data_IF_573808650970
#
_entry.id   IF_573808650970
#
_cell.length_a   1.000
_cell.length_b   1.000
_cell.length_c   1.000
_cell.angle_alpha   90.00
_cell.angle_beta   90.00
_cell.angle_gamma   90.00
#
_symmetry.space_group_name_H-M   'P 1'
#
loop_
_entity.id
_entity.type
_entity.pdbx_description
1 polymer ?
#
# COMPACT_ATOMS: atom_id res chain seq x y z
N UNK A 1 -13.26 -18.74 -5.12
CA UNK A 1 -12.62 -19.05 -3.75
C UNK A 1 -12.27 -17.20 -3.60
N UNK A 2 -12.31 -16.80 -2.29
CA UNK A 2 -12.88 -15.55 -1.76
C UNK A 2 -11.56 -14.50 -2.67
N UNK A 3 -10.38 -15.08 -2.86
CA UNK A 3 -9.46 -14.05 -3.58
C UNK A 3 -9.95 -13.84 -4.83
N UNK A 4 -10.78 -15.16 -5.22
CA UNK A 4 -11.24 -14.82 -6.69
C UNK A 4 -12.60 -13.35 -7.09
N UNK A 5 -12.99 -13.70 -5.85
CA UNK A 5 -14.31 -13.06 -6.06
C UNK A 5 -13.77 -11.19 -5.24
N UNK A 6 -12.78 -11.37 -4.65
CA UNK A 6 -12.16 -9.80 -4.26
C UNK A 6 -11.35 -9.52 -6.02
N UNK A 7 -10.54 -10.55 -6.31
CA UNK A 7 -10.16 -9.38 -7.51
C UNK A 7 -11.12 -9.25 -8.57
N UNK A 8 -12.66 -10.38 -8.73
CA UNK A 8 -13.65 -9.62 -9.65
C UNK A 8 -14.12 -8.63 -8.84
N UNK A 9 -14.52 -7.98 -7.80
CA UNK A 9 -15.26 -7.04 -7.34
C UNK A 9 -14.27 -5.71 -7.24
N UNK A 10 -13.14 -5.85 -7.06
CA UNK A 10 -11.84 -4.68 -7.00
C UNK A 10 -10.97 -4.61 -8.59
N UNK A 11 -11.41 -5.16 -9.35
CA UNK A 11 -10.53 -5.22 -10.60
C UNK A 11 -10.69 -3.66 -10.96
N UNK A 12 -11.38 -2.88 -11.59
CA UNK A 12 -11.74 -1.49 -12.14
C UNK A 12 -10.93 -0.34 -11.11
N UNK A 13 -11.28 -0.34 -9.88
CA UNK A 13 -10.68 0.46 -8.49
C UNK A 13 -9.44 0.20 -8.68
N UNK A 14 -8.65 -0.85 -8.89
CA UNK A 14 -7.65 -1.64 -8.31
C UNK A 14 -6.46 -1.15 -9.99
N UNK A 15 -6.84 -0.96 -10.98
CA UNK A 15 -6.71 -0.79 -12.23
C UNK A 15 -6.40 0.93 -12.43
N UNK A 16 -7.60 1.51 -12.04
CA UNK A 16 -8.06 2.85 -11.96
C UNK A 16 -6.67 3.25 -10.79
N UNK A 17 -6.64 2.89 -9.87
CA UNK A 17 -5.29 3.59 -8.82
C UNK A 17 -3.91 3.50 -9.68
N UNK A 18 -4.01 1.99 -10.04
CA UNK A 18 -2.19 1.75 -10.46
C UNK A 18 -2.26 2.57 -11.61
N UNK A 19 -2.89 3.27 -12.07
CA UNK A 19 -2.92 4.16 -13.59
C UNK A 19 -2.25 5.78 -13.28
N UNK A 20 -3.02 5.51 -11.94
CA UNK A 20 -2.73 7.24 -10.94
C UNK A 20 -1.55 6.73 -10.82
N UNK A 21 -1.05 5.91 -9.58
CA UNK A 21 0.83 5.88 -9.45
C UNK A 21 1.19 5.78 -10.12
N UNK A 22 1.04 5.05 -11.62
CA UNK A 22 2.02 5.22 -12.52
C UNK A 22 2.40 6.69 -13.40
N UNK A 23 1.09 7.06 -13.01
CA UNK A 23 1.35 8.62 -13.75
C UNK A 23 2.27 9.50 -13.03
N UNK A 24 2.19 9.51 -11.33
CA UNK A 24 2.74 10.20 -10.25
C UNK A 24 4.13 9.59 -10.55
N UNK A 25 4.53 8.93 -10.64
CA UNK A 25 5.72 7.87 -10.98
C UNK A 25 6.28 8.19 -11.94
N UNK A 26 5.97 8.82 -13.07
CA UNK A 26 6.85 9.12 -14.02
C UNK A 26 6.73 10.56 -14.19
N UNK A 27 6.05 11.14 -13.21
CA UNK A 27 7.02 12.66 -12.93
C UNK A 27 7.92 12.73 -11.91
N UNK A 28 8.86 11.48 -11.96
CA UNK A 28 9.45 11.73 -10.69
C UNK A 28 10.95 11.86 -11.61
N UNK A 29 11.69 13.11 -11.12
CA UNK A 29 12.72 13.72 -12.19
C UNK A 29 13.67 13.70 -10.89
N UNK A 30 13.98 14.20 -9.86
CA UNK A 30 14.20 13.98 -8.79
C UNK A 30 14.24 13.73 -7.51
N UNK A 31 15.16 13.81 -6.21
CA UNK A 31 15.26 12.88 -4.90
C UNK A 31 13.82 13.74 -3.86
N UNK A 32 13.79 14.91 -4.63
CA UNK A 32 12.90 15.98 -3.64
C UNK A 32 11.44 15.09 -3.83
N UNK A 33 11.10 14.90 -5.31
CA UNK A 33 9.67 14.86 -6.19
C UNK A 33 9.81 12.92 -5.59
N UNK A 34 10.71 12.13 -5.66
CA UNK A 34 10.48 10.65 -5.03
C UNK A 34 10.69 10.80 -3.31
N UNK A 35 11.04 12.02 -2.50
CA UNK A 35 10.91 11.77 -1.38
C UNK A 35 9.47 12.47 -1.19
N UNK A 36 9.17 13.14 -1.44
CA UNK A 36 7.66 13.87 -1.57
C UNK A 36 7.02 12.79 -1.93
N UNK A 37 6.67 11.76 -2.81
CA UNK A 37 5.93 10.88 -2.98
C UNK A 37 5.63 9.73 -2.34
N UNK A 38 6.94 9.26 -1.51
CA UNK A 38 7.32 8.49 -0.35
C UNK A 38 6.71 8.66 1.31
N UNK A 39 6.41 10.49 1.13
CA UNK A 39 6.04 11.30 2.53
C UNK A 39 4.55 10.86 2.55
N UNK A 40 3.86 11.01 1.39
CA UNK A 40 2.12 10.80 1.14
C UNK A 40 2.00 9.41 1.16
N UNK A 41 2.55 8.52 0.47
CA UNK A 41 2.53 7.05 0.43
C UNK A 41 2.41 6.69 2.24
N UNK A 42 3.28 7.46 3.04
CA UNK A 42 3.52 7.14 4.22
C UNK A 42 1.97 7.38 4.53
N UNK A 43 1.49 8.77 4.86
CA UNK A 43 0.57 9.14 5.00
C UNK A 43 -0.56 8.36 4.73
N UNK A 44 -0.89 7.51 3.79
CA UNK A 44 -2.09 6.76 3.66
C UNK A 44 -1.90 5.27 4.39
N UNK A 45 -0.09 4.58 4.41
CA UNK A 45 0.17 2.86 4.54
C UNK A 45 0.19 3.54 6.26
N UNK A 46 0.60 4.24 6.75
CA UNK A 46 1.00 4.28 8.41
C UNK A 46 -0.14 4.16 9.57
N UNK A 47 -1.66 5.25 9.08
CA UNK A 47 -2.67 5.37 9.71
C UNK A 47 -3.62 3.70 9.19
N UNK A 48 -3.23 3.30 7.96
CA UNK A 48 -4.30 2.29 7.71
C UNK A 48 -3.43 0.71 8.43
N UNK A 49 -2.56 1.15 8.58
CA UNK A 49 -1.53 -0.34 8.89
C UNK A 49 -1.81 -0.77 10.56
N UNK A 50 -2.19 1.01 10.99
CA UNK A 50 -2.52 1.06 12.48
C UNK A 50 -3.63 0.52 13.03
N UNK A 51 -4.31 0.83 11.94
CA UNK A 51 -6.13 -0.04 12.14
C UNK A 51 -6.18 -1.43 12.20
N UNK A 52 -5.18 -1.59 11.21
CA UNK A 52 -5.55 -3.37 10.83
C UNK A 52 -4.83 -4.32 12.00
N UNK A 53 -3.40 -3.57 12.35
CA UNK A 53 -2.82 -3.73 13.66
C UNK A 53 -3.59 -4.04 14.92
N UNK A 54 -4.68 -3.43 15.06
CA UNK A 54 -5.82 -3.20 16.06
C UNK A 54 -6.46 -4.75 16.16
N UNK A 55 -6.57 -5.44 14.99
CA UNK A 55 -7.93 -6.09 15.02
C UNK A 55 -7.04 -7.24 14.66
N UNK A 56 -5.97 -7.50 13.74
CA UNK A 56 -4.74 -8.66 13.49
C UNK A 56 -4.13 -8.91 14.31
N UNK A 57 -3.82 -9.54 14.86
CA UNK A 57 -2.51 -9.91 16.01
C UNK A 57 -1.83 -11.29 15.40
N UNK A 58 -0.85 -11.90 16.01
CA UNK A 58 -0.25 -13.23 15.89
C UNK A 58 -0.95 -13.88 16.52
N UNK A 59 -1.74 -13.97 17.55
CA UNK A 59 -2.83 -14.86 17.71
C UNK A 59 -3.71 -15.52 16.93
N UNK A 60 -4.58 -14.61 15.91
CA UNK A 60 -5.67 -14.72 14.98
C UNK A 60 -5.18 -14.27 13.42
N UNK A 61 -3.91 -14.08 13.47
CA UNK A 61 -3.29 -14.32 11.90
C UNK A 61 -1.37 -14.15 12.11
N UNK A 62 -0.99 -15.35 12.24
CA UNK A 62 0.33 -15.45 12.52
C UNK A 62 0.92 -15.02 11.20
N UNK A 63 2.18 -14.15 11.48
CA UNK A 63 3.59 -13.78 10.68
C UNK A 63 2.70 -12.10 10.08
N UNK A 64 1.57 -11.51 10.78
CA UNK A 64 1.15 -9.91 10.99
C UNK A 64 2.32 -8.94 11.04
N UNK A 65 3.42 -9.64 12.14
CA UNK A 65 4.36 -8.03 12.50
C UNK A 65 5.59 -8.33 11.28
N UNK A 66 5.28 -9.20 10.14
CA UNK A 66 6.50 -9.68 9.05
C UNK A 66 5.41 -8.43 7.71
N UNK A 67 4.41 -8.19 8.02
CA UNK A 67 4.15 -7.14 6.74
C UNK A 67 3.58 -6.08 7.25
N UNK A 68 4.40 -5.56 8.06
CA UNK A 68 4.68 -3.76 8.03
C UNK A 68 5.32 -3.08 6.30
N UNK A 69 4.68 -2.30 6.12
CA UNK A 69 5.28 -1.70 4.79
C UNK A 69 5.20 0.05 5.27
N UNK A 70 4.60 0.67 6.04
CA UNK A 70 5.40 1.61 6.28
C UNK A 70 6.59 2.08 6.82
N UNK A 71 6.92 1.36 7.80
CA UNK A 71 8.52 1.37 8.18
C UNK A 71 9.22 1.59 7.66
N UNK A 72 9.37 1.48 5.97
CA UNK A 72 10.12 0.76 4.82
C UNK A 72 9.89 2.15 4.02
N UNK A 73 8.86 2.87 4.28
CA UNK A 73 8.64 4.71 3.75
C UNK A 73 9.99 5.47 4.80
N UNK A 74 9.42 5.16 5.95
CA UNK A 74 10.67 5.90 7.04
C UNK A 74 12.32 5.76 6.62
N UNK A 75 12.08 4.58 6.18
CA UNK A 75 13.64 4.16 5.99
C UNK A 75 14.30 4.66 4.88
N UNK A 76 13.37 4.67 3.79
CA UNK A 76 13.64 4.88 2.58
C UNK A 76 13.98 6.40 2.41
N UNK A 77 12.87 7.12 3.15
CA UNK A 77 13.20 8.71 3.45
C UNK A 77 14.37 9.03 4.22
N UNK A 78 14.91 8.17 5.09
CA UNK A 78 15.54 8.56 5.99
C UNK A 78 17.49 8.26 5.42
N UNK A 79 17.15 7.46 4.15
CA UNK A 79 18.50 6.95 3.79
C UNK A 79 18.40 7.90 2.87
N UNK A 80 17.53 9.05 1.94
CA UNK A 80 17.70 9.66 0.98
C UNK A 80 18.75 10.68 1.26
N UNK A 81 19.01 11.15 2.39
CA UNK A 81 19.38 12.44 2.72
C UNK A 81 19.01 13.43 2.05
N UNK A 82 17.90 13.69 2.20
CA UNK A 82 16.89 15.12 1.14
C UNK A 82 15.90 15.16 2.65
N UNK A 83 15.55 16.29 3.48
CA UNK A 83 14.46 16.49 3.88
C UNK A 83 12.99 15.99 3.87
N UNK A 84 12.56 14.86 4.51
CA UNK A 84 11.47 14.91 4.28
C UNK A 84 10.46 16.54 4.44
N UNK A 85 9.51 16.47 3.74
CA UNK A 85 8.27 17.41 3.79
C UNK A 85 7.54 17.07 5.18
N UNK A 86 6.56 18.20 5.33
CA UNK A 86 6.02 18.55 6.27
C UNK A 86 4.96 16.76 6.49
N UNK A 87 4.75 16.29 7.20
CA UNK A 87 3.98 14.86 7.25
C UNK A 87 2.58 15.37 6.87
N UNK A 88 1.79 14.86 6.04
CA UNK A 88 0.88 14.60 5.60
C UNK A 88 -0.34 13.69 6.11
N UNK A 89 -1.28 13.44 6.13
CA UNK A 89 -2.27 12.18 6.93
C UNK A 89 -3.76 12.27 6.43
N UNK A 90 -3.52 11.03 5.46
CA UNK A 90 -5.02 10.80 4.91
C UNK A 90 -5.84 10.48 6.13
N UNK A 91 -7.13 11.60 6.33
CA UNK A 91 -7.81 12.17 6.73
C UNK A 91 -9.07 10.89 6.85
N UNK A 92 -9.35 10.55 5.58
CA UNK A 92 -10.89 9.72 5.66
C UNK A 92 -10.23 8.35 5.69
N UNK A 93 -9.90 7.51 6.19
CA UNK A 93 -9.53 6.47 6.23
C UNK A 93 -11.34 5.41 5.70
N UNK A 94 -10.64 3.97 5.08
CA UNK A 94 -11.50 2.90 5.31
C UNK A 94 -11.62 2.63 6.71
N UNK A 95 -12.75 2.10 6.44
CA UNK A 95 -13.75 1.54 8.42
C UNK A 95 -13.11 0.09 8.33
N UNK A 96 -12.09 0.13 9.84
CA UNK A 96 -11.42 -0.98 10.17
C UNK A 96 -11.21 -1.39 11.44
N UNK A 97 -13.02 -2.11 11.98
CA UNK A 97 -13.00 -2.16 13.26
C UNK A 97 -13.43 -3.37 13.57
N UNK A 98 -13.35 -4.83 12.31
CA UNK A 98 -13.20 -6.14 12.85
C UNK A 98 -12.24 -6.65 12.08
N UNK A 99 -11.88 -8.20 12.47
CA UNK A 99 -10.97 -9.08 12.18
C UNK A 99 -11.40 -8.93 10.46
N UNK A 100 -12.70 -9.00 10.16
CA UNK A 100 -13.00 -9.13 8.77
C UNK A 100 -12.65 -7.99 7.74
N UNK A 101 -12.93 -6.78 7.95
CA UNK A 101 -12.60 -5.56 7.84
C UNK A 101 -10.83 -5.68 7.39
N UNK A 102 -9.99 -5.88 8.95
CA UNK A 102 -9.03 -5.95 8.81
C UNK A 102 -8.19 -6.54 7.24
N UNK A 103 -9.17 -7.78 7.21
CA UNK A 103 -8.27 -8.77 5.98
C UNK A 103 -8.52 -8.07 4.71
N UNK A 104 -9.56 -6.95 4.77
CA UNK A 104 -9.77 -6.76 3.18
C UNK A 104 -8.87 -5.20 2.58
N UNK A 105 -9.21 -4.80 4.01
CA UNK A 105 -7.82 -3.43 4.26
C UNK A 105 -6.55 -4.21 3.92
N UNK A 106 -5.48 -5.16 4.35
CA UNK A 106 -4.87 -5.70 3.76
C UNK A 106 -4.86 -6.78 2.78
N UNK A 107 -5.72 -6.72 2.13
CA UNK A 107 -5.09 -7.34 0.81
C UNK A 107 -5.02 -6.18 -0.36
N UNK A 108 -5.56 -5.13 0.47
CA UNK A 108 -5.36 -3.47 -0.62
C UNK A 108 -3.09 -3.67 -0.51
N UNK A 109 -3.02 -3.82 0.88
CA UNK A 109 -1.60 -3.12 0.80
C UNK A 109 -1.01 -4.26 0.18
N UNK A 110 -0.57 -5.95 0.39
CA UNK A 110 -0.25 -7.01 0.05
C UNK A 110 -0.46 -7.03 -1.33
N UNK A 111 -1.31 -6.42 -2.09
CA UNK A 111 -1.68 -6.95 -3.43
C UNK A 111 -0.41 -5.58 -4.32
N UNK A 112 -0.39 -4.56 -3.85
CA UNK A 112 0.84 -3.56 -4.44
C UNK A 112 2.24 -4.06 -4.33
N UNK A 113 1.98 -5.11 -3.07
CA UNK A 113 3.86 -5.44 -3.36
C UNK A 113 4.33 -6.53 -4.67
N UNK A 114 3.17 -7.08 -5.42
CA UNK A 114 3.12 -7.84 -6.13
C UNK A 114 4.11 -6.87 -7.42
N UNK A 115 3.52 -6.00 -7.67
CA UNK A 115 3.96 -4.78 -8.92
C UNK A 115 5.56 -3.56 -8.59
N UNK A 116 5.65 -3.74 -7.22
CA UNK A 116 6.61 -3.16 -6.47
C UNK A 116 7.87 -3.00 -7.01
N UNK A 117 8.50 -4.25 -7.49
CA UNK A 117 9.59 -4.19 -8.18
C UNK A 117 10.10 -3.91 -9.65
N UNK A 118 8.79 -4.27 -10.37
CA UNK A 118 8.85 -3.03 -11.22
C UNK A 118 9.17 -1.44 -11.39
N UNK A 119 8.19 -1.08 -10.28
CA UNK A 119 8.39 0.25 -10.05
C UNK A 119 9.39 0.65 -9.30
N UNK A 120 10.66 -0.24 -8.72
CA UNK A 120 11.45 -0.22 -8.20
C UNK A 120 12.88 0.12 -9.28
N UNK A 121 12.76 -0.43 -10.72
CA UNK A 121 13.08 -0.54 -11.35
C UNK A 121 13.21 0.69 -12.09
N UNK A 122 12.16 1.03 -12.60
CA UNK A 122 11.21 2.38 -12.95
C UNK A 122 11.81 3.44 -12.64
N UNK A 123 11.57 3.35 -10.97
CA UNK A 123 12.98 4.81 -9.95
C UNK A 123 14.20 4.81 -10.20
N UNK A 124 14.59 3.31 -10.34
CA UNK A 124 16.61 3.37 -9.95
C UNK A 124 16.76 3.95 -11.90
N UNK A 125 16.32 3.68 -12.72
CA UNK A 125 16.52 4.17 -14.00
C UNK A 125 16.92 5.93 -14.01
N UNK A 126 15.41 6.00 -13.27
CA UNK A 126 14.93 7.80 -13.29
C UNK A 126 16.32 8.35 -12.35
N UNK A 127 16.56 8.16 -10.99
CA UNK A 127 17.11 8.54 -10.05
C UNK A 127 18.39 7.34 -9.69
N UNK A 128 19.54 7.48 -10.10
CA UNK A 128 20.64 6.76 -10.18
C UNK A 128 21.49 6.34 -8.77
N UNK A 129 21.14 7.62 -7.95
CA UNK A 129 21.65 8.39 -7.02
C UNK A 129 20.88 7.72 -5.67
N UNK A 130 19.64 6.80 -5.79
CA UNK A 130 19.01 6.66 -4.66
C UNK A 130 19.89 5.68 -4.06
N UNK A 131 20.18 5.61 -2.52
CA UNK A 131 20.70 4.50 -1.71
C UNK A 131 19.92 3.16 -1.55
N UNK A 132 18.39 3.34 -1.36
CA UNK A 132 16.93 2.69 -1.29
C UNK A 132 15.76 2.36 -1.81
N UNK A 133 15.58 1.87 -2.17
CA UNK A 133 14.41 0.90 -2.45
C UNK A 133 13.22 -0.01 -1.31
N UNK A 134 13.47 0.36 -0.38
CA UNK A 134 13.21 -1.01 0.46
C UNK A 134 11.64 -1.47 0.32
N UNK A 135 10.67 -0.08 0.42
CA UNK A 135 9.30 -0.23 0.27
C UNK A 135 8.89 -0.96 -1.36
N UNK A 136 9.22 -0.13 -2.15
CA UNK A 136 9.01 -0.87 -3.47
C UNK A 136 9.78 -2.19 -3.86
N UNK A 137 10.39 -2.58 -3.32
CA UNK A 137 10.99 -3.79 -3.27
C UNK A 137 9.79 -4.94 -2.68
N UNK A 138 8.98 -4.73 -1.95
CA UNK A 138 8.37 -5.56 -1.06
C UNK A 138 8.91 -6.32 0.12
N UNK A 139 8.68 -7.76 0.11
CA UNK A 139 9.21 -8.60 0.64
C UNK A 139 10.32 -9.18 0.27
N UNK A 140 11.23 -8.52 -0.98
CA UNK A 140 12.37 -9.14 -1.48
C UNK A 140 11.87 -10.76 -2.01
N UNK A 141 13.06 -11.19 -1.97
CA UNK A 141 12.40 -12.77 -2.37
C UNK A 141 11.50 -13.36 -2.14
N UNK A 142 11.21 -12.90 -1.14
CA UNK A 142 9.48 -13.94 -0.01
C UNK A 142 8.33 -12.93 -0.73
N UNK A 143 8.40 -12.29 -1.26
CA UNK A 143 6.67 -11.51 -1.84
C UNK A 143 6.18 -12.32 -2.83
N UNK A 144 6.12 -13.26 -3.33
CA UNK A 144 5.93 -14.43 -3.91
C UNK A 144 5.13 -15.28 -2.50
N UNK A 145 5.91 -15.72 -1.77
CA UNK A 145 5.54 -16.78 -0.32
C UNK A 145 4.65 -15.80 0.31
N UNK A 146 5.02 -14.44 0.34
CA UNK A 146 3.92 -13.74 1.56
C UNK A 146 2.74 -13.62 1.00
N UNK A 147 2.71 -13.10 -0.17
CA UNK A 147 0.81 -13.12 -1.30
C UNK A 147 0.68 -14.54 -1.22
N UNK A 148 1.46 -15.48 -1.51
CA UNK A 148 1.08 -17.05 -2.00
C UNK A 148 0.01 -17.41 -0.26
N UNK A 149 0.76 -16.87 1.37
CA UNK A 149 0.40 -17.76 1.92
C UNK A 149 -1.08 -16.76 2.77
N UNK A 150 -0.80 -15.46 2.44
CA UNK A 150 -2.00 -14.22 2.69
C UNK A 150 -3.13 -15.15 1.81
N UNK A 151 -3.10 -15.48 0.40
CA UNK A 151 -4.02 -16.13 -0.50
C UNK A 151 -4.80 -17.48 0.54
N UNK A 152 -3.74 -18.24 0.65
CA UNK A 152 -4.05 -19.09 1.31
C UNK A 152 -5.11 -19.11 2.65
N UNK A 153 -4.48 -17.75 3.08
CA UNK A 153 -5.54 -17.19 4.33
C UNK A 153 -6.82 -17.36 4.12
N UNK A 154 -6.61 -16.38 3.48
CA UNK A 154 -7.76 -15.73 2.71
C UNK A 154 -9.31 -16.91 2.74
N UNK A 155 -8.81 -17.73 1.23
CA UNK A 155 -9.55 -18.98 1.19
C UNK A 155 -10.11 -19.80 1.67
N UNK A 156 -9.73 -19.76 3.39
CA UNK A 156 -10.44 -20.58 4.42
C UNK A 156 -11.87 -20.62 4.51
N UNK A 157 -12.45 -21.53 4.79
CA UNK A 157 -14.17 -21.84 4.93
C UNK A 157 -14.69 -19.96 6.03
N UNK A 158 -14.92 -19.19 5.31
CA UNK A 158 -15.92 -17.75 5.74
C UNK A 158 -17.20 -18.19 5.63
N UNK A 159 -18.36 -17.18 6.57
CA UNK A 159 -19.46 -16.68 6.16
C UNK A 159 -19.65 -15.85 4.82
N UNK A 160 -20.64 -16.02 4.42
CA UNK A 160 -21.25 -15.29 3.31
C UNK A 160 -21.00 -13.34 3.90
N UNK A 161 -21.76 -13.43 5.21
CA UNK A 161 -21.44 -11.70 6.12
C UNK A 161 -19.90 -11.70 5.91
N UNK A 162 -19.23 -12.41 6.28
CA UNK A 162 -17.73 -12.03 6.49
C UNK A 162 -17.02 -11.57 5.16
N UNK A 163 -17.54 -12.72 4.20
CA UNK A 163 -17.04 -13.08 2.76
C UNK A 163 -16.89 -11.16 2.31
N UNK A 164 -18.42 -10.16 2.35
CA UNK A 164 -19.17 -9.17 1.92
C UNK A 164 -18.59 -8.29 2.51
N UNK A 165 -18.06 -8.51 4.04
CA UNK A 165 -17.16 -7.49 5.01
C UNK A 165 -15.61 -7.57 4.06
N UNK A 166 -15.41 -8.46 3.63
CA UNK A 166 -13.84 -8.39 3.42
C UNK A 166 -13.52 -7.91 2.06
N UNK A 167 -14.74 -7.83 1.22
CA UNK A 167 -14.82 -7.34 -0.21
C UNK A 167 -15.24 -5.88 0.20
N UNK A 168 -15.83 -5.84 0.60
CA UNK A 168 -16.42 -4.01 0.90
C UNK A 168 -15.44 -3.52 0.84
N UNK A 169 -14.58 -3.98 1.99
CA UNK A 169 -13.70 -2.89 3.05
C UNK A 169 -12.06 -2.83 1.97
N UNK A 170 -12.24 -3.58 1.22
CA UNK A 170 -10.87 -3.73 0.03
C UNK A 170 -11.42 -3.01 -0.59
N UNK A 171 -12.63 -2.82 -1.23
CA UNK A 171 -13.08 -1.91 -1.93
C UNK A 171 -12.93 0.07 -1.82
N UNK A 172 -13.59 -0.25 -0.46
CA UNK A 172 -12.87 0.98 0.01
C UNK A 172 -11.90 1.61 0.68
N UNK A 173 -11.07 0.80 0.62
CA UNK A 173 -9.74 1.03 1.09
C UNK A 173 -8.80 1.25 -0.79
N UNK A 174 -9.31 0.84 -1.06
CA UNK A 174 -8.93 1.14 -2.95
C UNK A 174 -9.02 2.21 -3.43
N UNK A 175 -10.44 2.87 -3.32
CA UNK A 175 -11.20 3.92 -3.37
C UNK A 175 -10.60 5.09 -2.75
N UNK A 176 -10.19 4.65 -1.39
CA UNK A 176 -9.55 5.79 -0.55
C UNK A 176 -8.43 5.79 -0.42
N UNK A 177 -7.20 5.10 -1.32
CA UNK A 177 -5.94 5.20 -1.85
C UNK A 177 -5.80 6.02 -3.20
N UNK A 178 -7.26 5.23 -4.31
CA UNK A 178 -7.10 6.75 -5.02
C UNK A 178 -7.03 8.17 -5.40
N UNK A 179 -8.38 7.98 -4.39
CA UNK A 179 -8.76 9.79 -3.48
C UNK A 179 -7.62 10.49 -3.06
N UNK A 180 -6.79 9.53 -2.49
CA UNK A 180 -5.48 10.29 -1.81
C UNK A 180 -3.94 10.68 -2.67
N UNK A 181 -3.67 9.90 -3.68
CA UNK A 181 -3.19 9.87 -4.66
C UNK A 181 -3.60 10.92 -5.79
N UNK A 182 -5.49 11.62 -5.98
CA UNK A 182 -5.75 12.56 -6.77
C UNK A 182 -5.07 13.32 -6.14
N UNK A 183 -5.10 14.01 -4.56
CA UNK A 183 -5.06 14.98 -3.96
C UNK A 183 -3.79 15.85 -3.86
N UNK A 184 -2.94 14.72 -4.36
CA UNK A 184 -1.32 14.94 -4.13
C UNK A 184 -0.92 14.83 -5.58
N UNK A 185 -1.81 14.63 -6.63
CA UNK A 185 -1.34 14.93 -7.90
C UNK A 185 -1.99 16.08 -8.51
N UNK A 186 -2.69 17.21 -7.68
CA UNK A 186 -3.48 18.31 -7.93
C UNK A 186 -2.80 19.48 -7.34
N UNK A 187 -1.69 19.27 -6.50
CA UNK A 187 -0.86 20.10 -5.47
C UNK A 187 -0.15 20.09 -6.69
N UNK A 188 0.47 21.34 -6.91
CA UNK A 188 1.32 22.23 -7.69
C UNK A 188 2.75 21.71 -6.95
N UNK A 189 3.74 21.20 -7.50
CA UNK A 189 4.87 20.92 -6.66
C UNK A 189 5.51 22.51 -6.33
N UNK A 190 5.40 22.54 -5.07
CA UNK A 190 6.24 23.80 -4.41
C UNK A 190 7.55 24.12 -4.60
N UNK A 191 7.51 24.82 -5.81
CA UNK A 191 8.98 25.32 -6.53
C UNK A 191 9.80 26.33 -5.09
N UNK A 192 10.46 26.00 -4.35
CA UNK A 192 11.19 26.42 -2.91
C UNK A 192 12.38 27.03 -3.56
#
# INVERSE_FOLDING_TARGET
MLTEELKENTEDIHQASEKKMIFALKKIDTKEAYINLLSWLHGFYAPVEALIRRQLTEDNFPGITKRSRAEYLLWDIGESGVPAPEPDTCERLPVIDSFHSALGAMYVLEIYTLGGRIIAGMVSRSLESLKSLSFFNGYGAETANMWASFKDYLNRPFSLEARREIIATAEDTFLTFKNWIEKHELQPQVEI
#
